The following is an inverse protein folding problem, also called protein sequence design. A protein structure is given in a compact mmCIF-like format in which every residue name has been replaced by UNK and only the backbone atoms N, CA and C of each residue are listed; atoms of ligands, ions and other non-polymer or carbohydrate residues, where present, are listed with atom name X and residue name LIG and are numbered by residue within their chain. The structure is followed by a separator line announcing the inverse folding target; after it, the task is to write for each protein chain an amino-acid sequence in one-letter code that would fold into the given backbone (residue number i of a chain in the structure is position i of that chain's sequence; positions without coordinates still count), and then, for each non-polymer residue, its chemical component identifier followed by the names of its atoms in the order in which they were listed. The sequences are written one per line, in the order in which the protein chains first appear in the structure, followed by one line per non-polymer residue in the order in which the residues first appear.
data_IF_603997202790
#
_entry.id   IF_603997202790
#
_cell.length_a   1.000
_cell.length_b   1.000
_cell.length_c   1.000
_cell.angle_alpha   90.00
_cell.angle_beta   90.00
_cell.angle_gamma   90.00
#
_symmetry.space_group_name_H-M   'P 1'
#
loop_
_entity.id
_entity.type
_entity.pdbx_description
1 polymer ?
#
# COMPACT_ATOMS: atom_id res chain seq x y z
N UNK A 1 -19.47 8.56 -2.22
CA UNK A 1 -18.08 8.65 -1.18
C UNK A 1 -16.77 8.86 -2.43
N UNK A 2 -16.11 9.99 -2.52
CA UNK A 2 -15.44 10.34 -2.90
C UNK A 2 -14.16 9.79 -2.09
N UNK A 3 -12.97 8.66 -3.02
CA UNK A 3 -12.17 8.32 -2.55
C UNK A 3 -10.98 9.38 -3.36
N UNK A 4 -10.38 10.12 -2.60
CA UNK A 4 -9.48 11.62 -2.94
C UNK A 4 -8.22 11.03 -2.78
N UNK A 5 -7.92 10.09 -3.82
CA UNK A 5 -6.73 9.12 -3.97
C UNK A 5 -5.88 10.67 -4.60
N UNK A 6 -5.82 11.52 -4.90
CA UNK A 6 -5.13 12.81 -5.21
C UNK A 6 -5.23 13.64 -4.03
N UNK A 7 -5.67 13.62 -2.95
CA UNK A 7 -5.41 14.72 -2.17
C UNK A 7 -4.05 14.35 -1.35
N UNK A 8 -3.32 13.27 -1.04
CA UNK A 8 -1.83 12.88 -0.30
C UNK A 8 -0.93 13.38 -1.22
N UNK A 9 -1.31 14.40 -1.96
CA UNK A 9 0.17 14.88 -2.85
C UNK A 9 1.52 15.60 -2.13
N UNK A 10 0.67 16.43 -1.12
CA UNK A 10 1.45 17.63 -1.09
C UNK A 10 1.88 17.90 0.02
N UNK A 11 1.53 17.61 1.35
CA UNK A 11 2.11 17.75 2.79
C UNK A 11 3.61 16.80 3.40
N UNK A 12 4.30 17.55 2.87
CA UNK A 12 5.84 16.67 3.49
C UNK A 12 6.36 15.48 2.45
N UNK A 13 6.75 16.26 1.31
CA UNK A 13 8.01 16.47 0.68
C UNK A 13 9.43 16.39 1.51
N UNK A 14 9.36 16.35 2.75
CA UNK A 14 10.26 16.60 3.81
C UNK A 14 10.35 15.71 4.20
N UNK A 15 11.66 15.09 3.70
CA UNK A 15 13.00 14.29 4.35
C UNK A 15 13.94 13.25 3.85
N UNK A 16 12.85 12.42 3.32
CA UNK A 16 13.61 10.71 3.26
C UNK A 16 13.02 9.42 2.09
N UNK A 17 13.37 10.09 0.69
CA UNK A 17 12.68 9.23 -0.64
C UNK A 17 12.89 7.87 -0.02
N UNK A 18 12.09 6.91 0.93
CA UNK A 18 11.85 5.81 1.10
C UNK A 18 10.71 5.08 1.44
N UNK A 19 9.86 5.96 1.28
CA UNK A 19 8.38 5.22 1.76
C UNK A 19 7.24 5.92 0.44
N UNK A 20 6.02 5.82 0.58
CA UNK A 20 4.91 5.49 -0.32
C UNK A 20 3.63 5.79 0.88
N UNK A 21 3.41 6.87 1.08
CA UNK A 21 1.72 7.02 1.81
C UNK A 21 0.30 7.84 1.51
N UNK A 22 -0.43 6.90 2.08
CA UNK A 22 -1.85 7.33 1.56
C UNK A 22 -3.08 7.43 2.89
N UNK A 23 -4.00 8.19 3.02
CA UNK A 23 -4.62 8.01 3.65
C UNK A 23 -5.63 7.93 3.50
N UNK A 24 -6.57 6.65 3.93
CA UNK A 24 -8.19 6.27 4.22
C UNK A 24 -8.96 6.42 5.52
N UNK A 25 -9.67 7.40 4.83
CA UNK A 25 -11.03 7.61 6.19
C UNK A 25 -10.08 8.19 7.37
N UNK A 26 -9.21 9.34 6.92
CA UNK A 26 -8.50 9.85 8.28
C UNK A 26 -7.26 9.36 8.48
N UNK A 27 -6.84 8.28 8.56
CA UNK A 27 -5.99 7.10 9.05
C UNK A 27 -4.90 7.15 8.03
N UNK A 28 -3.68 7.71 8.04
CA UNK A 28 -2.20 7.61 6.70
C UNK A 28 -1.17 6.49 7.29
N UNK A 29 -1.50 5.76 6.41
CA UNK A 29 -0.96 4.14 5.91
C UNK A 29 0.62 4.36 5.57
N UNK A 30 1.54 3.65 5.30
CA UNK A 30 2.82 3.94 4.72
C UNK A 30 3.53 2.81 3.84
N UNK A 31 3.51 2.98 2.57
CA UNK A 31 3.82 1.81 2.08
C UNK A 31 5.59 1.97 1.91
N UNK A 32 6.59 0.64 2.04
CA UNK A 32 7.97 0.87 1.54
C UNK A 32 8.01 0.67 0.06
N UNK A 33 8.83 2.10 -0.20
CA UNK A 33 9.07 1.94 -2.06
C UNK A 33 10.72 0.91 -2.54
N UNK A 34 10.76 0.83 -1.31
CA UNK A 34 11.70 -0.78 -1.31
C UNK A 34 11.79 -2.00 -0.73
N UNK A 35 11.62 -2.43 -1.59
CA UNK A 35 11.22 -4.13 -0.57
C UNK A 35 12.65 -4.54 -0.30
N UNK A 36 12.45 -5.19 1.10
CA UNK A 36 13.72 -5.49 1.88
C UNK A 36 13.61 -7.00 1.11
N UNK A 37 14.71 -7.84 1.04
CA UNK A 37 14.77 -9.40 1.35
C UNK A 37 13.61 -10.50 2.20
N UNK A 38 13.36 -9.74 2.90
CA UNK A 38 12.58 -10.00 3.88
C UNK A 38 11.07 -10.00 2.90
N UNK A 39 10.20 -9.28 3.11
CA UNK A 39 9.27 -8.42 2.40
C UNK A 39 9.03 -9.03 0.55
N UNK A 40 9.84 -9.38 0.35
CA UNK A 40 10.12 -9.90 -1.46
C UNK A 40 9.91 -11.31 -1.12
N UNK A 41 10.83 -12.19 0.17
CA UNK A 41 10.52 -13.01 0.15
C UNK A 41 8.69 -13.89 0.32
N UNK A 42 8.03 -13.03 1.37
CA UNK A 42 6.76 -13.18 2.15
C UNK A 42 6.12 -12.94 0.68
N UNK A 43 5.98 -11.53 -0.08
CA UNK A 43 5.23 -11.71 -1.19
C UNK A 43 5.40 -12.80 -2.77
N UNK A 44 6.53 -13.35 -2.36
CA UNK A 44 6.83 -14.40 -2.91
C UNK A 44 5.85 -15.81 -2.71
N UNK A 45 6.18 -16.11 -1.42
CA UNK A 45 5.26 -16.87 -0.89
C UNK A 45 3.62 -16.95 -0.51
N UNK A 46 2.82 -15.38 -1.20
CA UNK A 46 1.81 -15.17 -1.24
C UNK A 46 0.87 -15.65 -2.53
N UNK A 47 -0.50 -16.13 -2.71
CA UNK A 47 -1.15 -16.38 -4.17
C UNK A 47 -1.43 -15.44 -4.71
N UNK A 48 -1.60 -15.35 -5.84
CA UNK A 48 -2.18 -13.82 -6.53
C UNK A 48 -3.38 -13.60 -6.08
N UNK A 49 -4.37 -14.50 -5.14
CA UNK A 49 -5.57 -14.19 -4.30
C UNK A 49 -5.29 -13.76 -3.16
N UNK A 50 -3.60 -13.61 -2.47
CA UNK A 50 -3.97 -13.21 -1.01
C UNK A 50 -3.70 -12.05 -0.82
N UNK A 51 -4.44 -10.53 -1.32
CA UNK A 51 -3.90 -9.86 -1.33
C UNK A 51 -4.07 -8.97 0.20
N UNK A 52 -4.95 -9.59 0.94
CA UNK A 52 -4.88 -9.38 2.70
C UNK A 52 -3.25 -9.83 3.21
N UNK A 53 -2.44 -10.53 2.84
CA UNK A 53 -1.26 -11.06 2.72
C UNK A 53 -0.03 -10.80 2.43
N UNK A 54 -0.43 -9.64 1.17
CA UNK A 54 0.25 -9.02 0.44
C UNK A 54 0.22 -7.67 1.20
N UNK A 55 -0.63 -6.42 1.92
CA UNK A 55 -1.46 -5.64 2.52
C UNK A 55 -0.51 -5.78 3.85
N UNK A 56 -0.55 -6.71 4.54
CA UNK A 56 -0.02 -7.03 6.04
C UNK A 56 1.53 -7.48 5.30
N UNK A 57 2.36 -8.08 4.64
CA UNK A 57 3.61 -7.96 4.10
C UNK A 57 4.00 -6.47 3.72
N UNK A 58 3.27 -5.60 2.78
CA UNK A 58 3.66 -4.16 2.89
C UNK A 58 3.22 -3.05 3.63
N UNK A 59 2.27 -3.56 4.42
CA UNK A 59 2.21 -2.21 6.04
C UNK A 59 2.22 -2.74 7.11
N UNK A 60 2.21 -4.06 7.25
CA UNK A 60 2.97 -4.74 8.46
C UNK A 60 1.82 -4.75 9.30
N UNK A 61 1.87 -5.26 10.37
CA UNK A 61 0.92 -6.09 10.85
C UNK A 61 0.26 -5.10 11.96
N UNK A 62 0.22 -3.85 12.47
CA UNK A 62 -0.14 -2.82 12.95
C UNK A 62 -0.81 -2.33 12.45
N UNK A 63 0.00 -1.65 11.43
CA UNK A 63 -0.83 -0.83 10.15
C UNK A 63 -1.93 -1.82 9.81
N UNK A 64 -1.10 -2.97 9.12
CA UNK A 64 -2.80 -3.73 8.41
C UNK A 64 -4.10 -3.84 9.23
N UNK A 65 -3.97 -4.08 10.65
CA UNK A 65 -4.96 -4.37 11.76
C UNK A 65 -5.70 -3.05 11.85
N UNK A 66 -5.08 -1.39 11.60
CA UNK A 66 -5.89 -0.26 11.38
C UNK A 66 -6.92 -0.46 10.10
N UNK A 67 -5.95 -0.61 8.83
CA UNK A 67 -6.83 -0.67 7.71
C UNK A 67 -7.44 -1.44 7.55
N UNK A 68 -8.00 -3.35 8.04
CA UNK A 68 -8.87 -4.12 8.18
C UNK A 68 -9.92 -3.59 8.69
N UNK A 69 -9.84 -2.92 10.10
CA UNK A 69 -10.46 -2.19 10.59
C UNK A 69 -11.41 -0.96 9.92
N UNK A 70 -11.00 -0.44 8.44
CA UNK A 70 -11.69 0.70 7.75
C UNK A 70 -12.83 -0.42 6.61
N UNK A 71 -13.44 0.21 6.42
CA UNK A 71 -14.59 -0.55 5.17
C UNK A 71 -13.68 -0.43 3.71
N UNK A 72 -13.01 -0.93 3.40
CA UNK A 72 -11.83 -0.86 2.30
C UNK A 72 -12.50 -1.77 1.32
N UNK A 73 -12.85 -1.39 0.44
CA UNK A 73 -12.97 -2.29 -0.46
C UNK A 73 -12.12 -2.68 -1.68
N UNK A 74 -12.51 -3.80 -2.07
CA UNK A 74 -11.38 -4.52 -3.25
C UNK A 74 -11.06 -3.34 -4.35
N UNK A 75 -11.99 -2.49 -4.64
CA UNK A 75 -11.92 -1.48 -5.38
C UNK A 75 -10.62 -0.66 -5.49
N UNK A 76 -10.74 0.26 -3.89
CA UNK A 76 -9.88 0.92 -3.25
C UNK A 76 -8.38 0.43 -3.02
N UNK A 77 -8.42 -0.80 -2.72
CA UNK A 77 -7.43 -1.90 -2.61
C UNK A 77 -6.57 -1.68 -4.44
N UNK A 78 -7.11 -2.69 -5.22
CA UNK A 78 -6.75 -2.05 -6.82
C UNK A 78 -6.71 -0.98 -6.85
N UNK A 79 -6.91 0.33 -6.56
CA UNK A 79 -6.54 1.30 -6.93
C UNK A 79 -5.47 2.54 -5.94
N UNK A 80 -5.18 1.57 -4.80
CA UNK A 80 -3.98 2.08 -3.90
C UNK A 80 -2.95 1.29 -4.50
N UNK A 81 -3.11 -0.19 -4.66
CA UNK A 81 -1.97 -0.97 -5.11
C UNK A 81 -1.39 -0.55 -6.96
N UNK A 82 -2.51 -0.28 -7.78
CA UNK A 82 -2.04 0.51 -8.95
C UNK A 82 -1.26 2.08 -8.67
N UNK A 83 -1.52 2.20 -8.16
CA UNK A 83 -1.02 3.87 -7.71
C UNK A 83 0.18 3.83 -7.06
N UNK A 84 0.73 2.38 -5.64
CA UNK A 84 1.77 2.51 -5.78
C UNK A 84 2.68 1.80 -6.69
N UNK A 85 2.21 0.80 -7.42
CA UNK A 85 3.09 -0.04 -8.53
C UNK A 85 3.39 1.57 -9.92
N UNK A 86 2.45 2.55 -9.56
CA UNK A 86 3.13 2.79 -11.17
C UNK A 86 4.10 4.02 -10.38
N UNK A 87 3.63 5.02 -9.00
CA UNK A 87 4.77 5.49 -8.57
C UNK A 87 5.75 4.83 -8.53
N UNK A 88 5.85 3.71 -7.74
CA UNK A 88 7.00 3.22 -6.89
C UNK A 88 7.91 2.17 -7.96
N UNK A 89 7.39 2.27 -9.42
CA UNK A 89 7.70 1.30 -10.00
C UNK A 89 7.79 -0.18 -9.53
N UNK A 90 7.45 -1.00 -9.04
CA UNK A 90 6.88 -2.16 -7.97
C UNK A 90 6.04 -2.62 -8.23
N UNK A 91 5.65 -2.80 -10.05
CA UNK A 91 4.18 -2.90 -10.18
C UNK A 91 4.39 -4.81 -9.66
N UNK A 92 3.29 -4.72 -8.71
CA UNK A 92 2.47 -6.15 -8.43
C UNK A 92 1.64 -6.77 -9.29
N UNK A 93 2.20 -7.53 -10.29
CA UNK A 93 1.71 -8.01 -11.42
C UNK A 93 1.25 -7.18 -12.42
N UNK A 94 2.03 -7.52 -13.70
CA UNK A 94 1.83 -7.32 -15.30
C UNK A 94 2.65 -7.97 -15.55
N UNK A 95 1.25 -9.45 -15.75
CA UNK A 95 1.58 -10.79 -16.19
C UNK A 95 0.32 -11.47 -16.96
#
# INVERSE_FOLDING_TARGET
MTFDVGAARAQRQEALGRAWSFTIEGDTFTLPTELTRKTARTLRDLDDNDVDGLLRALLGEEQYERFDRHDVTMQDIAAIMEAYGKETGLGLGEG
#
